data_IF_184414290483
#
_entry.id   IF_184414290483
#
_cell.length_a   1.000
_cell.length_b   1.000
_cell.length_c   1.000
_cell.angle_alpha   90.00
_cell.angle_beta   90.00
_cell.angle_gamma   90.00
#
_symmetry.space_group_name_H-M   'P 1'
#
loop_
_entity.id
_entity.type
_entity.pdbx_description
1 polymer ?
#
# COMPACT_ATOMS: atom_id res chain seq x y z
N UNK A 1 -33.38 18.95 36.99
CA UNK A 1 -33.16 18.12 38.00
C UNK A 1 -34.21 16.92 38.44
N UNK A 2 -34.66 16.61 37.25
CA UNK A 2 -36.02 15.77 37.51
C UNK A 2 -36.29 14.72 36.80
N UNK A 3 -34.98 13.67 36.82
CA UNK A 3 -34.90 12.57 35.80
C UNK A 3 -33.87 11.42 36.83
N UNK A 4 -33.79 11.49 37.99
CA UNK A 4 -32.72 10.61 39.11
C UNK A 4 -33.68 9.60 39.73
N UNK A 5 -35.38 9.45 39.48
CA UNK A 5 -36.12 9.06 40.48
C UNK A 5 -36.60 7.79 40.06
N UNK A 6 -36.48 6.99 39.00
CA UNK A 6 -36.77 5.69 38.43
C UNK A 6 -35.97 4.45 38.13
N UNK A 7 -34.58 4.80 38.90
CA UNK A 7 -33.92 3.51 38.50
C UNK A 7 -33.55 2.44 39.74
N UNK A 8 -34.52 2.38 41.05
CA UNK A 8 -34.24 1.27 41.83
C UNK A 8 -35.69 0.34 41.40
N UNK A 9 -35.32 -0.66 40.57
CA UNK A 9 -36.93 -1.60 40.61
C UNK A 9 -36.31 -2.51 39.23
N UNK A 10 -34.88 -2.89 39.02
CA UNK A 10 -34.79 -3.69 38.40
C UNK A 10 -33.26 -5.41 38.58
N UNK A 11 -33.42 -6.19 38.86
CA UNK A 11 -32.17 -6.90 39.11
C UNK A 11 -31.21 -7.51 38.53
N UNK A 12 -30.14 -7.81 38.80
CA UNK A 12 -29.22 -7.92 38.52
C UNK A 12 -28.90 -9.16 36.77
N UNK A 13 -29.98 -9.61 36.47
CA UNK A 13 -30.30 -10.16 35.26
C UNK A 13 -30.07 -9.46 34.30
N UNK A 14 -31.06 -7.87 34.11
CA UNK A 14 -31.46 -6.84 33.27
C UNK A 14 -30.26 -5.80 32.70
N UNK A 15 -29.43 -5.72 33.61
CA UNK A 15 -28.50 -5.04 33.01
C UNK A 15 -27.57 -5.73 32.08
N UNK A 16 -27.42 -6.70 30.80
CA UNK A 16 -26.58 -7.33 30.17
C UNK A 16 -27.24 -7.21 28.55
N UNK A 17 -28.56 -6.54 28.40
CA UNK A 17 -29.72 -6.56 27.37
C UNK A 17 -29.90 -5.13 26.71
N UNK A 18 -29.30 -4.07 27.69
CA UNK A 18 -30.08 -2.48 26.88
C UNK A 18 -28.51 -2.18 26.98
N UNK A 19 -27.27 -2.29 26.72
CA UNK A 19 -26.09 -1.68 26.74
C UNK A 19 -25.46 -2.32 25.42
N UNK A 20 -25.83 -3.34 24.24
CA UNK A 20 -25.55 -3.46 23.15
C UNK A 20 -27.01 -3.68 22.12
N UNK A 21 -27.83 -2.77 22.47
CA UNK A 21 -28.17 -2.12 21.20
C UNK A 21 -28.22 -0.25 21.06
N UNK A 22 -27.51 0.08 21.49
CA UNK A 22 -27.07 1.89 21.10
C UNK A 22 -25.30 1.86 20.56
N UNK A 23 -24.51 0.93 20.18
CA UNK A 23 -23.56 0.46 19.66
C UNK A 23 -23.14 0.34 18.53
N UNK A 24 -23.90 -0.32 17.61
CA UNK A 24 -23.95 -0.74 16.40
C UNK A 24 -24.69 -0.47 15.48
N UNK A 25 -24.23 0.88 15.03
CA UNK A 25 -24.84 2.10 13.70
C UNK A 25 -23.84 3.13 13.16
N UNK A 26 -22.42 2.97 14.11
CA UNK A 26 -21.13 3.82 13.41
C UNK A 26 -20.47 2.94 12.75
N UNK A 27 -20.24 3.45 11.48
CA UNK A 27 -18.72 2.49 10.99
C UNK A 27 -18.87 1.17 9.77
N UNK A 28 -19.61 0.88 9.37
CA UNK A 28 -19.58 0.07 8.89
C UNK A 28 -19.79 0.41 7.06
N UNK A 29 -19.37 1.91 7.26
CA UNK A 29 -19.48 2.60 5.56
C UNK A 29 -18.49 3.10 5.95
N UNK A 30 -17.22 2.72 4.68
CA UNK A 30 -16.47 4.08 4.36
C UNK A 30 -15.57 3.99 3.48
N UNK A 31 -15.21 2.59 3.07
CA UNK A 31 -14.57 1.95 2.25
C UNK A 31 -15.36 2.44 0.46
N UNK A 32 -16.41 2.33 0.75
CA UNK A 32 -17.35 2.31 -0.63
C UNK A 32 -18.40 3.60 -0.53
N UNK A 33 -17.80 4.70 0.28
CA UNK A 33 -18.70 6.11 0.15
C UNK A 33 -18.79 6.13 -0.96
N UNK A 34 -20.16 5.87 -1.89
CA UNK A 34 -20.61 6.57 -3.15
C UNK A 34 -20.10 7.62 -2.89
N UNK A 35 -19.74 8.54 -3.84
CA UNK A 35 -19.39 10.11 -4.27
C UNK A 35 -20.70 10.40 -3.75
N UNK A 36 -20.60 11.67 -3.47
CA UNK A 36 -22.10 12.62 -3.45
C UNK A 36 -21.97 13.22 -4.76
N UNK A 37 -22.23 12.97 -5.93
CA UNK A 37 -22.53 13.94 -7.03
C UNK A 37 -21.95 15.24 -6.78
N UNK A 38 -21.12 16.35 -7.24
CA UNK A 38 -20.38 17.46 -6.76
C UNK A 38 -19.49 17.61 -5.82
N UNK A 39 -19.17 17.05 -5.07
CA UNK A 39 -18.38 16.89 -3.77
C UNK A 39 -16.79 16.88 -4.42
N UNK A 40 -16.28 17.56 -3.54
CA UNK A 40 -14.66 17.92 -4.28
C UNK A 40 -14.09 16.58 -4.00
N UNK A 41 -12.72 16.35 -4.66
CA UNK A 41 -11.81 15.07 -4.75
C UNK A 41 -11.37 15.36 -3.29
N UNK A 42 -11.46 14.53 -2.10
CA UNK A 42 -10.60 14.30 -0.89
C UNK A 42 -10.32 12.92 -0.42
N UNK A 43 -9.01 12.43 -0.93
CA UNK A 43 -8.95 11.44 -1.11
C UNK A 43 -7.23 11.54 0.01
N UNK A 44 -7.83 10.67 1.40
CA UNK A 44 -6.82 10.46 2.22
C UNK A 44 -6.32 8.97 2.56
N UNK A 45 -4.85 8.62 2.25
CA UNK A 45 -4.55 7.34 2.65
C UNK A 45 -3.41 6.96 3.57
N UNK A 46 -2.68 6.01 4.02
CA UNK A 46 -1.25 5.69 4.63
C UNK A 46 -0.86 4.52 3.81
N UNK A 47 -0.02 4.85 3.78
CA UNK A 47 1.46 3.60 2.62
C UNK A 47 2.77 3.51 3.43
N UNK A 48 2.86 2.46 3.20
CA UNK A 48 3.92 1.50 3.90
C UNK A 48 4.49 0.54 3.36
N UNK A 49 5.72 -0.38 3.49
CA UNK A 49 6.51 -1.39 2.86
C UNK A 49 7.51 -1.94 4.04
N UNK A 50 7.99 -3.23 3.84
CA UNK A 50 9.24 -4.09 3.87
C UNK A 50 8.56 -3.62 5.75
N UNK A 51 7.46 -4.37 6.50
CA UNK A 51 7.74 -4.91 7.71
C UNK A 51 8.18 -6.19 8.19
N UNK A 52 8.56 -7.21 7.25
CA UNK A 52 10.02 -8.18 7.56
C UNK A 52 9.20 -8.75 9.09
N UNK A 53 7.98 -8.90 9.08
CA UNK A 53 7.77 -9.91 10.31
C UNK A 53 8.85 -10.86 10.59
N UNK A 54 9.49 -11.16 11.62
CA UNK A 54 10.14 -12.51 11.80
C UNK A 54 9.77 -13.27 12.81
N UNK A 55 9.84 -14.43 12.98
CA UNK A 55 10.64 -15.31 13.80
C UNK A 55 11.34 -16.15 14.33
N UNK A 56 11.71 -16.46 14.98
CA UNK A 56 12.68 -16.94 15.71
C UNK A 56 13.97 -16.72 15.71
N UNK A 57 14.12 -15.46 15.37
CA UNK A 57 15.52 -14.69 15.30
C UNK A 57 15.58 -13.51 15.56
N UNK A 58 15.04 -12.98 15.26
CA UNK A 58 14.84 -11.14 15.09
C UNK A 58 13.31 -10.45 15.59
N UNK A 59 12.48 -11.00 16.38
CA UNK A 59 11.02 -11.04 16.70
C UNK A 59 10.97 -9.64 17.31
N UNK A 60 12.02 -8.70 17.71
CA UNK A 60 11.82 -7.43 18.33
C UNK A 60 11.83 -6.65 17.07
N UNK A 61 11.58 -6.73 16.22
CA UNK A 61 11.55 -6.14 14.78
C UNK A 61 9.94 -6.10 14.98
N UNK A 62 9.23 -7.22 15.03
CA UNK A 62 7.53 -6.72 15.03
C UNK A 62 7.02 -5.68 15.89
N UNK A 63 7.57 -5.35 17.22
CA UNK A 63 6.90 -4.45 18.17
C UNK A 63 7.56 -3.31 17.64
N UNK A 64 8.57 -2.53 16.81
CA UNK A 64 8.86 -1.46 16.35
C UNK A 64 7.83 -1.65 15.45
N UNK A 65 7.38 -2.05 14.63
CA UNK A 65 6.63 -2.17 13.04
C UNK A 65 4.73 -1.64 14.50
N UNK A 66 4.89 -2.77 15.98
CA UNK A 66 3.43 -2.45 16.29
C UNK A 66 3.67 -0.59 16.82
N UNK A 67 4.77 -0.47 17.18
CA UNK A 67 4.73 1.10 17.44
C UNK A 67 4.33 1.79 16.34
N UNK A 68 4.76 1.70 15.16
CA UNK A 68 4.22 2.52 13.99
C UNK A 68 3.20 2.59 13.48
N UNK A 69 1.94 1.22 13.44
CA UNK A 69 0.51 1.10 13.89
C UNK A 69 0.04 1.84 14.75
N UNK A 70 0.33 1.93 16.16
CA UNK A 70 -0.36 2.85 17.33
C UNK A 70 0.26 4.26 16.87
N UNK A 71 1.34 4.69 15.76
CA UNK A 71 1.21 6.34 14.78
C UNK A 71 0.23 6.41 13.88
N UNK A 72 0.29 5.18 13.82
CA UNK A 72 -1.10 5.27 12.12
C UNK A 72 -2.48 5.30 12.88
N UNK A 73 -2.77 4.49 13.58
CA UNK A 73 -4.10 4.73 14.30
C UNK A 73 -4.37 6.50 15.34
N UNK A 74 -3.34 6.58 15.72
CA UNK A 74 -3.32 7.94 15.73
C UNK A 74 -3.63 9.22 14.73
N UNK A 75 -3.08 8.69 13.56
CA UNK A 75 -2.68 9.91 12.46
C UNK A 75 -3.45 10.93 12.42
N UNK A 76 -5.21 11.30 12.87
CA UNK A 76 -6.30 12.00 12.78
C UNK A 76 -5.91 13.04 14.12
N UNK A 77 -5.13 12.77 14.72
CA UNK A 77 -4.50 13.46 16.18
C UNK A 77 -3.75 14.23 15.72
N UNK A 78 -2.72 14.23 14.76
CA UNK A 78 -1.73 15.27 13.75
C UNK A 78 -2.17 16.35 12.86
N UNK A 79 -1.11 16.93 13.13
CA UNK A 79 -1.42 18.13 11.91
C UNK A 79 -0.13 17.77 10.66
N UNK A 80 -0.80 18.44 9.45
CA UNK A 80 0.00 18.71 8.24
C UNK A 80 1.12 19.13 8.74
N UNK A 81 2.40 18.75 8.09
CA UNK A 81 3.26 20.22 8.40
C UNK A 81 3.12 21.80 7.80
N UNK A 82 3.57 22.79 8.26
CA UNK A 82 3.04 23.98 7.88
C UNK A 82 3.50 24.33 6.51
N UNK A 83 5.09 23.40 6.04
CA UNK A 83 5.65 23.26 4.50
C UNK A 83 4.51 22.57 3.74
N UNK A 84 3.13 22.22 4.06
CA UNK A 84 2.24 21.60 3.91
C UNK A 84 0.82 22.16 3.41
N UNK A 85 0.82 22.86 3.86
CA UNK A 85 -0.21 24.06 4.46
C UNK A 85 -1.11 24.53 5.54
N UNK A 86 -0.48 23.48 6.59
CA UNK A 86 -0.85 23.09 7.67
C UNK A 86 -2.20 22.23 8.51
N UNK A 87 -3.15 22.49 9.09
CA UNK A 87 -4.31 21.80 9.15
C UNK A 87 -4.02 20.60 9.48
N UNK A 88 -5.28 19.81 10.22
CA UNK A 88 -5.56 18.42 10.42
C UNK A 88 -5.70 17.38 9.19
N UNK A 89 -4.70 16.26 9.66
CA UNK A 89 -5.63 15.24 8.11
C UNK A 89 -6.49 14.70 8.62
N UNK A 90 -6.77 14.13 7.67
CA UNK A 90 -8.31 13.78 7.52
C UNK A 90 -8.15 12.32 7.18
N UNK A 91 -9.81 11.64 7.83
CA UNK A 91 -9.48 10.58 8.07
C UNK A 91 -8.59 9.53 7.08
N UNK A 92 -7.70 8.94 7.04
CA UNK A 92 -7.15 7.97 5.98
C UNK A 92 -8.34 6.55 5.69
N UNK A 93 -8.95 6.38 4.77
CA UNK A 93 -9.11 5.37 3.94
C UNK A 93 -9.06 3.60 4.35
N UNK A 94 -7.86 4.13 4.07
CA UNK A 94 -6.96 2.70 4.53
C UNK A 94 -5.87 2.74 4.44
N UNK A 95 -4.80 1.35 4.93
CA UNK A 95 -3.41 1.61 4.60
C UNK A 95 -2.83 0.74 3.65
N UNK A 96 -1.89 0.84 3.13
CA UNK A 96 -1.21 0.14 1.48
C UNK A 96 -0.36 -0.09 2.24
N UNK A 97 0.17 -1.49 2.20
CA UNK A 97 1.27 -2.23 2.15
C UNK A 97 2.15 -2.92 1.30
N UNK A 98 3.12 -2.18 1.09
CA UNK A 98 4.08 -2.69 -0.68
C UNK A 98 4.92 -3.35 -0.37
N UNK A 99 4.44 -4.43 0.07
CA UNK A 99 5.29 -6.01 0.01
C UNK A 99 6.19 -6.24 1.07
N UNK A 100 7.10 -7.29 1.25
CA UNK A 100 7.85 -8.00 2.59
C UNK A 100 6.82 -7.70 3.75
N UNK A 101 5.82 -8.55 3.56
CA UNK A 101 5.20 -8.50 4.17
C UNK A 101 5.67 -9.07 5.49
N UNK A 102 6.32 -10.20 5.24
CA UNK A 102 7.39 -11.08 6.24
C UNK A 102 8.76 -11.54 6.02
N UNK A 103 9.60 -11.94 6.41
CA UNK A 103 10.93 -11.90 6.42
C UNK A 103 11.42 -12.87 5.61
N UNK A 104 11.21 -14.23 5.89
CA UNK A 104 11.25 -15.60 4.89
C UNK A 104 9.99 -16.21 4.90
N UNK A 105 9.35 -16.50 3.41
CA UNK A 105 7.61 -16.76 3.30
C UNK A 105 8.38 -18.77 2.82
N UNK A 106 9.29 -19.07 3.26
CA UNK A 106 9.32 -20.58 2.68
C UNK A 106 10.74 -21.13 2.87
N UNK A 107 11.14 -20.45 4.10
CA UNK A 107 12.35 -21.24 5.31
C UNK A 107 11.66 -21.84 6.76
N UNK A 108 12.83 -22.55 6.96
CA UNK A 108 13.12 -23.57 7.95
C UNK A 108 13.99 -23.05 8.97
N UNK A 109 13.68 -22.47 10.00
CA UNK A 109 14.60 -22.16 11.32
C UNK A 109 14.61 -23.50 12.63
N UNK A 110 15.49 -24.37 12.41
CA UNK A 110 15.96 -25.26 13.79
C UNK A 110 14.40 -26.10 14.13
N UNK A 111 14.14 -26.70 12.62
CA UNK A 111 13.11 -27.38 12.27
C UNK A 111 11.69 -26.60 12.34
N UNK A 112 11.65 -25.57 12.82
CA UNK A 112 10.27 -24.72 12.33
C UNK A 112 9.98 -24.07 11.80
N UNK A 113 8.90 -24.01 10.86
CA UNK A 113 8.34 -23.22 9.67
C UNK A 113 7.85 -21.85 10.20
N UNK A 114 9.10 -20.45 9.45
CA UNK A 114 8.76 -19.18 9.77
C UNK A 114 7.52 -18.80 8.82
N UNK A 115 7.42 -18.82 7.68
CA UNK A 115 6.20 -18.14 7.36
C UNK A 115 4.95 -18.04 7.79
N UNK A 116 4.53 -19.23 8.30
CA UNK A 116 3.04 -19.40 8.89
C UNK A 116 3.38 -18.74 10.63
N UNK A 117 4.42 -18.61 10.93
CA UNK A 117 4.59 -18.00 12.42
C UNK A 117 4.64 -16.52 11.88
N UNK A 118 5.42 -16.24 10.96
CA UNK A 118 5.60 -14.72 10.16
C UNK A 118 4.24 -14.06 10.16
N UNK A 119 3.54 -14.60 9.14
CA UNK A 119 2.28 -14.31 8.39
C UNK A 119 0.76 -14.23 9.68
N UNK A 120 0.95 -15.19 10.75
CA UNK A 120 0.43 -15.30 12.12
C UNK A 120 0.38 -13.87 12.40
N UNK A 121 1.19 -13.54 13.03
CA UNK A 121 1.84 -11.69 13.27
C UNK A 121 1.57 -10.63 12.68
N UNK A 122 1.95 -11.00 11.50
CA UNK A 122 1.20 -9.93 10.71
C UNK A 122 -0.33 -10.18 10.75
N UNK A 123 -0.80 -10.98 10.27
CA UNK A 123 -1.95 -10.90 10.99
C UNK A 123 -2.81 -10.45 11.94
N UNK A 124 -2.54 -10.68 13.10
CA UNK A 124 -2.57 -10.23 14.19
C UNK A 124 -2.37 -8.74 14.33
N UNK A 125 -1.59 -7.95 13.90
CA UNK A 125 -1.22 -6.44 13.62
C UNK A 125 -1.76 -6.09 12.85
N UNK A 126 -1.77 -6.54 11.74
CA UNK A 126 -2.47 -5.46 10.18
C UNK A 126 -3.88 -6.02 10.16
N UNK A 127 -4.29 -6.88 10.53
CA UNK A 127 -5.77 -7.36 10.58
C UNK A 127 -6.07 -7.24 9.02
N UNK A 128 -7.05 -7.32 8.05
CA UNK A 128 -8.16 -6.97 7.24
C UNK A 128 -9.02 -5.78 7.22
N UNK A 129 -9.80 -5.60 7.57
CA UNK A 129 -10.86 -4.54 7.56
C UNK A 129 -10.45 -3.63 8.56
N UNK A 130 -9.98 -3.38 9.57
CA UNK A 130 -9.73 -2.77 10.67
C UNK A 130 -9.94 -2.70 11.95
N UNK A 131 -10.93 -4.68 11.89
CA UNK A 131 -11.34 -4.63 13.38
C UNK A 131 -10.98 -6.09 13.56
N UNK A 132 -10.19 -6.55 13.24
CA UNK A 132 -9.68 -7.77 13.17
C UNK A 132 -7.92 -7.65 13.78
N UNK A 133 -6.99 -6.54 13.78
CA UNK A 133 -5.87 -6.48 13.96
C UNK A 133 -5.78 -5.28 15.09
N UNK A 134 -4.80 -5.14 15.10
CA UNK A 134 -4.12 -3.91 15.71
C UNK A 134 -3.93 -2.75 15.32
N UNK A 135 -3.91 -2.45 13.93
CA UNK A 135 -4.61 -1.08 13.00
C UNK A 135 -6.18 -0.80 13.36
N UNK A 136 -6.72 -0.05 13.30
CA UNK A 136 -7.75 0.48 12.91
C UNK A 136 -8.22 0.78 11.52
N UNK A 137 -7.64 0.36 10.49
CA UNK A 137 -7.68 0.61 9.54
C UNK A 137 -7.81 -0.63 8.46
N UNK A 138 -9.04 -0.47 7.26
CA UNK A 138 -8.71 -1.73 6.02
C UNK A 138 -7.37 -1.91 5.29
N UNK A 139 -6.52 -2.86 5.14
CA UNK A 139 -5.46 -2.70 4.35
C UNK A 139 -5.58 -3.38 2.97
N UNK A 140 -4.87 -2.82 2.33
CA UNK A 140 -4.27 -3.56 0.72
C UNK A 140 -2.88 -3.75 0.85
N UNK A 141 -2.75 -5.02 0.65
CA UNK A 141 -1.49 -5.61 0.36
C UNK A 141 -0.72 -6.22 -0.35
N UNK A 142 0.63 -6.15 -0.67
CA UNK A 142 0.98 -7.06 -2.29
C UNK A 142 2.19 -8.01 -1.15
N UNK A 143 2.86 -8.82 -2.33
CA UNK A 143 4.45 -9.18 -2.36
C UNK A 143 5.23 -8.66 -2.34
N UNK A 144 6.59 -9.03 -1.91
CA UNK A 144 7.64 -8.54 -2.05
C UNK A 144 8.58 -9.72 -2.30
N UNK A 145 10.12 -9.12 -1.90
CA UNK A 145 10.76 -11.02 -2.68
C UNK A 145 11.31 -11.17 -1.87
N UNK A 146 10.46 -10.73 -0.21
CA UNK A 146 10.74 -11.97 1.22
C UNK A 146 10.09 -12.82 1.43
N UNK A 147 8.61 -12.65 0.49
CA UNK A 147 7.16 -13.19 0.81
C UNK A 147 7.46 -14.59 0.33
N UNK A 148 8.24 -15.28 -0.27
CA UNK A 148 8.64 -16.34 -1.09
C UNK A 148 7.99 -16.30 -2.27
N UNK A 149 7.75 -17.62 -3.18
CA UNK A 149 7.42 -17.90 -3.99
C UNK A 149 5.92 -17.83 -4.94
N UNK A 150 5.34 -17.70 -6.22
CA UNK A 150 4.43 -18.49 -6.60
C UNK A 150 3.40 -19.73 -5.72
N UNK A 151 2.33 -19.66 -5.78
CA UNK A 151 1.85 -21.04 -5.88
C UNK A 151 1.93 -21.79 -6.17
N UNK A 152 2.24 -23.31 -5.63
CA UNK A 152 3.19 -24.20 -5.77
C UNK A 152 4.43 -24.81 -6.21
N UNK A 153 5.11 -23.58 -5.83
CA UNK A 153 6.44 -23.36 -5.93
C UNK A 153 7.15 -23.23 -4.78
N UNK A 154 6.53 -23.64 -3.42
CA UNK A 154 6.95 -23.54 -2.33
C UNK A 154 7.55 -24.78 -1.57
N UNK A 155 8.41 -24.98 -0.80
CA UNK A 155 9.19 -26.21 -0.65
C UNK A 155 8.85 -26.89 0.69
N UNK A 156 7.74 -25.99 1.82
CA UNK A 156 8.07 -26.10 3.29
C UNK A 156 6.30 -25.62 3.32
N UNK A 157 5.04 -25.86 2.22
CA UNK A 157 3.63 -26.26 2.20
C UNK A 157 3.24 -24.48 2.94
N UNK A 158 3.58 -24.10 3.14
CA UNK A 158 3.09 -22.39 2.90
C UNK A 158 3.37 -21.89 2.62
N UNK A 159 2.32 -20.67 1.32
CA UNK A 159 2.32 -20.09 0.35
C UNK A 159 2.02 -18.59 1.04
N UNK A 160 2.45 -17.78 0.96
CA UNK A 160 1.94 -15.88 1.33
C UNK A 160 1.22 -15.64 0.25
N UNK A 161 1.62 -15.48 -1.10
CA UNK A 161 0.79 -15.41 -2.15
C UNK A 161 -0.14 -15.87 -2.38
N UNK A 162 -1.00 -17.64 -1.96
CA UNK A 162 -1.52 -17.92 -1.65
C UNK A 162 -2.71 -17.53 -0.70
N UNK A 163 -2.49 -16.97 0.40
CA UNK A 163 -3.26 -15.80 1.14
C UNK A 163 -3.59 -14.42 0.74
N UNK A 164 -2.75 -13.76 -0.34
CA UNK A 164 -2.87 -12.98 -0.89
C UNK A 164 -4.23 -12.59 -1.77
N UNK A 165 -4.25 -14.16 -2.65
CA UNK A 165 -5.39 -14.50 -3.26
C UNK A 165 -6.70 -14.56 -2.39
N UNK A 166 -6.15 -15.41 -1.65
CA UNK A 166 -7.34 -15.15 -0.64
C UNK A 166 -8.11 -13.55 -0.18
N UNK A 167 -7.11 -13.20 0.20
CA UNK A 167 -7.59 -11.53 0.77
C UNK A 167 -7.85 -10.56 -0.56
N UNK A 168 -7.50 -10.67 -1.52
CA UNK A 168 -8.19 -9.99 -2.34
C UNK A 168 -9.35 -10.36 -3.35
N UNK A 169 -9.54 -11.51 -3.25
CA UNK A 169 -11.33 -12.49 -3.61
C UNK A 169 -11.66 -11.78 -2.36
N UNK A 170 -11.92 -11.98 -0.92
CA UNK A 170 -12.35 -11.60 0.06
C UNK A 170 -12.77 -9.99 -0.28
N UNK A 171 -11.86 -9.13 -0.65
CA UNK A 171 -11.79 -7.75 -1.01
C UNK A 171 -13.14 -7.61 -2.54
N UNK A 172 -13.16 -8.30 -3.15
CA UNK A 172 -13.64 -7.94 -4.41
C UNK A 172 -15.23 -8.61 -3.64
N UNK A 173 -15.50 -9.62 -2.89
CA UNK A 173 -16.84 -9.96 -2.24
C UNK A 173 -17.03 -8.51 -1.60
N UNK A 174 -16.61 -8.38 -1.21
CA UNK A 174 -16.50 -6.72 0.02
C UNK A 174 -17.01 -5.73 -0.67
N UNK A 175 -17.21 -5.58 -1.91
CA UNK A 175 -17.30 -4.51 -2.88
C UNK A 175 -16.23 -3.11 -2.67
N UNK A 176 -14.57 -3.58 -2.87
CA UNK A 176 -13.94 -2.46 -2.28
C UNK A 176 -12.88 -2.76 -4.01
N UNK A 177 -12.93 -3.55 -4.34
CA UNK A 177 -12.50 -3.84 -6.02
C UNK A 177 -13.39 -3.35 -6.87
N UNK A 178 -12.52 -2.49 -7.67
CA UNK A 178 -13.38 -2.39 -9.15
C UNK A 178 -12.49 -3.42 -10.17
N UNK A 179 -11.37 -3.86 -9.85
CA UNK A 179 -10.99 -5.31 -10.77
C UNK A 179 -10.41 -5.98 -10.08
N UNK A 180 -9.91 -7.47 -10.64
CA UNK A 180 -9.40 -8.47 -9.55
C UNK A 180 -8.86 -9.17 -11.42
N UNK A 181 -7.32 -9.43 -10.96
CA UNK A 181 -6.49 -9.88 -11.94
C UNK A 181 -7.25 -11.54 -12.41
N UNK A 182 -6.68 -12.33 -13.37
CA UNK A 182 -7.80 -13.59 -13.26
C UNK A 182 -7.03 -14.54 -12.22
N UNK A 183 -5.35 -14.27 -11.98
CA UNK A 183 -4.74 -14.83 -11.03
C UNK A 183 -5.11 -14.40 -9.46
N UNK A 184 -5.92 -13.33 -9.18
CA UNK A 184 -6.23 -13.04 -8.22
C UNK A 184 -5.15 -12.47 -6.99
N UNK A 185 -4.11 -11.88 -7.88
CA UNK A 185 -2.89 -11.03 -7.64
C UNK A 185 -2.67 -9.64 -7.51
N UNK A 186 -3.48 -9.04 -8.85
CA UNK A 186 -3.36 -7.89 -8.80
C UNK A 186 -4.83 -7.30 -8.59
N UNK A 187 -4.77 -5.76 -8.38
CA UNK A 187 -6.48 -5.47 -7.94
C UNK A 187 -6.05 -4.13 -8.40
N UNK A 188 -7.12 -3.43 -8.68
CA UNK A 188 -7.52 -1.73 -8.77
C UNK A 188 -9.38 -1.38 -8.07
N UNK A 189 -8.78 -0.34 -7.56
CA UNK A 189 -10.22 0.21 -7.33
C UNK A 189 -9.83 1.60 -7.22
N UNK A 190 -10.83 2.24 -7.14
CA UNK A 190 -11.55 3.61 -6.99
C UNK A 190 -11.72 4.39 -5.68
N UNK A 191 -11.29 5.55 -5.87
CA UNK A 191 -11.64 6.31 -4.63
C UNK A 191 -11.34 7.65 -5.09
N UNK A 192 -13.17 8.26 -4.48
CA UNK A 192 -14.12 8.95 -5.74
C UNK A 192 -13.75 9.04 -7.28
N UNK A 193 -12.72 9.81 -7.73
CA UNK A 193 -12.17 9.76 -9.08
C UNK A 193 -10.99 9.01 -9.03
N UNK A 194 -9.93 9.34 -8.38
CA UNK A 194 -8.84 8.07 -8.54
C UNK A 194 -9.13 6.79 -8.79
N UNK A 195 -8.00 6.62 -9.80
CA UNK A 195 -7.93 5.26 -9.68
C UNK A 195 -6.73 4.46 -9.44
N UNK A 196 -6.89 3.62 -8.31
CA UNK A 196 -5.61 3.44 -7.65
C UNK A 196 -5.65 1.58 -8.35
N UNK A 197 -4.12 1.19 -8.27
CA UNK A 197 -3.71 -0.02 -9.04
C UNK A 197 -2.30 -0.57 -8.41
N UNK A 198 -2.69 -1.79 -7.90
CA UNK A 198 -1.65 -2.73 -7.04
C UNK A 198 -1.27 -3.91 -7.70
N UNK A 199 -0.02 -3.64 -7.87
CA UNK A 199 0.91 -4.36 -8.97
C UNK A 199 1.63 -5.47 -8.98
N UNK A 200 1.47 -5.69 -7.66
CA UNK A 200 2.43 -7.52 -7.25
C UNK A 200 3.61 -6.83 -6.85
N UNK A 201 4.88 -7.58 -7.38
CA UNK A 201 6.23 -7.04 -6.81
C UNK A 201 6.99 -5.58 -7.81
N UNK A 202 6.46 -6.50 -9.19
CA UNK A 202 7.00 -5.00 -10.16
C UNK A 202 5.97 -5.45 -11.73
N UNK A 203 5.80 -4.21 -12.34
CA UNK A 203 4.96 -4.13 -13.40
C UNK A 203 5.43 -4.68 -14.32
N UNK A 204 5.75 -6.05 -14.56
CA UNK A 204 6.08 -6.70 -15.74
C UNK A 204 5.34 -7.94 -16.07
N UNK A 205 5.15 -8.98 -17.21
CA UNK A 205 4.91 -10.10 -16.99
C UNK A 205 5.34 -11.64 -16.99
N UNK A 206 6.62 -11.49 -17.12
CA UNK A 206 7.57 -12.30 -16.41
C UNK A 206 8.75 -11.73 -16.25
N UNK A 207 10.08 -13.14 -15.53
CA UNK A 207 11.32 -12.45 -15.54
C UNK A 207 12.07 -11.74 -16.53
N UNK A 208 12.72 -10.54 -16.71
CA UNK A 208 13.29 -10.61 -17.94
C UNK A 208 14.34 -11.67 -18.41
N UNK A 209 14.93 -12.10 -19.53
CA UNK A 209 15.38 -13.20 -20.05
C UNK A 209 17.09 -12.70 -19.66
N UNK A 210 17.20 -11.35 -20.07
CA UNK A 210 18.52 -10.36 -20.00
C UNK A 210 19.04 -10.34 -18.41
N UNK A 211 18.09 -10.55 -17.57
CA UNK A 211 18.17 -10.21 -15.95
C UNK A 211 18.32 -11.53 -15.24
N UNK A 212 19.24 -12.54 -15.08
CA UNK A 212 18.95 -13.48 -13.86
C UNK A 212 19.59 -13.57 -12.73
N UNK A 213 20.03 -11.84 -11.91
CA UNK A 213 20.83 -11.88 -10.82
C UNK A 213 19.90 -12.73 -9.66
N UNK A 214 18.62 -12.59 -9.58
CA UNK A 214 18.28 -12.91 -9.01
C UNK A 214 16.75 -14.29 -8.92
N UNK A 215 16.45 -15.14 -8.37
CA UNK A 215 15.56 -16.09 -8.34
C UNK A 215 14.66 -16.11 -9.56
N UNK A 216 14.46 -16.32 -10.73
CA UNK A 216 13.62 -15.94 -11.37
C UNK A 216 11.89 -16.53 -10.99
N UNK A 217 11.98 -17.67 -11.06
CA UNK A 217 10.81 -18.42 -10.11
C UNK A 217 10.74 -18.13 -8.81
N UNK A 218 10.91 -17.15 -8.15
CA UNK A 218 10.66 -16.60 -6.67
C UNK A 218 10.36 -15.61 -7.25
N UNK A 219 10.91 -14.74 -7.91
CA UNK A 219 9.94 -13.35 -7.93
C UNK A 219 9.33 -12.68 -9.34
N UNK A 220 8.89 -13.85 -9.61
CA UNK A 220 7.98 -13.96 -10.64
C UNK A 220 6.96 -12.71 -10.96
N UNK A 221 6.37 -11.87 -11.99
CA UNK A 221 5.84 -10.58 -11.65
C UNK A 221 4.29 -11.38 -12.39
N UNK A 222 4.36 -12.71 -12.85
CA UNK A 222 3.23 -12.97 -12.94
C UNK A 222 2.02 -12.42 -13.68
N UNK A 223 2.21 -11.92 -14.87
CA UNK A 223 1.22 -10.94 -15.72
C UNK A 223 0.75 -9.39 -15.33
N UNK A 224 1.55 -8.91 -14.65
CA UNK A 224 1.48 -7.57 -13.79
C UNK A 224 1.19 -6.43 -14.92
N UNK A 225 2.00 -6.46 -15.93
CA UNK A 225 1.77 -5.68 -16.81
C UNK A 225 0.85 -5.16 -17.79
N UNK A 226 0.12 -6.80 -18.05
CA UNK A 226 -0.65 -6.89 -18.86
C UNK A 226 -2.20 -6.69 -18.21
N UNK A 227 -2.50 -7.19 -17.05
CA UNK A 227 -3.36 -6.49 -16.11
C UNK A 227 -3.52 -4.67 -15.92
N UNK A 228 -2.15 -4.11 -15.71
CA UNK A 228 -2.38 -3.00 -16.14
C UNK A 228 -2.69 -2.19 -17.41
N UNK A 229 -2.32 -2.82 -18.09
CA UNK A 229 -2.96 -2.31 -19.43
C UNK A 229 -4.34 -2.39 -19.69
N UNK A 230 -4.45 -3.59 -19.20
CA UNK A 230 -6.41 -3.93 -19.50
C UNK A 230 -7.28 -3.43 -18.40
N UNK A 231 -6.49 -3.19 -17.49
CA UNK A 231 -6.88 -2.48 -16.58
C UNK A 231 -7.36 -0.90 -16.29
N UNK A 232 -6.25 -0.21 -16.95
CA UNK A 232 -6.60 1.24 -17.55
C UNK A 232 -7.26 1.50 -18.25
N UNK A 233 -7.07 0.27 -19.65
CA UNK A 233 -7.96 0.77 -21.35
C UNK A 233 -9.38 0.36 -20.67
N UNK A 234 -9.96 0.07 -19.66
CA UNK A 234 -11.33 -0.42 -19.16
C UNK A 234 -11.81 0.61 -18.00
N UNK A 235 -11.05 0.74 -17.35
CA UNK A 235 -11.69 1.38 -16.39
C UNK A 235 -11.40 2.99 -16.50
N UNK A 236 -9.98 3.40 -16.74
CA UNK A 236 -9.84 4.65 -17.18
C UNK A 236 -10.22 5.25 -18.27
N UNK A 237 -9.81 4.58 -19.40
CA UNK A 237 -10.19 5.23 -20.78
C UNK A 237 -9.33 6.35 -21.04
N UNK A 238 -10.22 7.17 -21.99
CA UNK A 238 -10.08 8.50 -21.81
C UNK A 238 -10.72 9.80 -21.58
N UNK A 239 -10.82 8.99 -19.60
CA UNK A 239 -11.49 9.94 -18.72
C UNK A 239 -10.44 10.83 -18.32
N UNK A 240 -9.07 11.05 -18.55
CA UNK A 240 -8.12 11.67 -18.03
C UNK A 240 -8.29 11.80 -16.26
N UNK A 241 -8.66 10.88 -15.32
CA UNK A 241 -9.03 11.01 -14.40
C UNK A 241 -7.38 10.46 -13.74
N UNK A 242 -6.95 10.88 -12.69
CA UNK A 242 -5.67 10.58 -11.96
C UNK A 242 -5.80 9.20 -11.49
N UNK A 243 -4.64 8.73 -12.08
CA UNK A 243 -4.03 7.19 -11.45
C UNK A 243 -2.80 7.30 -10.80
N UNK A 244 -2.73 5.92 -9.49
CA UNK A 244 -1.87 6.05 -8.69
C UNK A 244 -1.62 4.38 -9.08
N UNK A 245 0.13 4.31 -8.86
CA UNK A 245 0.69 2.94 -9.27
C UNK A 245 1.10 2.73 -8.20
N UNK A 246 1.15 1.09 -7.85
CA UNK A 246 1.86 0.48 -6.77
C UNK A 246 2.51 -0.38 -7.09
N UNK A 247 3.66 -0.87 -6.19
CA UNK A 247 4.09 -2.06 -6.67
C UNK A 247 5.68 -2.58 -5.66
N UNK A 248 5.90 -3.24 -5.31
CA UNK A 248 6.96 -3.53 -4.10
C UNK A 248 8.28 -2.71 -5.07
N UNK A 249 8.61 -3.28 -5.91
CA UNK A 249 10.34 -2.42 -6.53
C UNK A 249 9.31 -1.32 -7.39
N UNK A 250 10.73 -0.32 -7.51
CA UNK A 250 10.39 1.23 -7.94
C UNK A 250 11.65 0.84 -9.11
N UNK A 251 11.96 1.98 -9.37
CA UNK A 251 12.70 2.43 -10.81
C UNK A 251 14.16 2.36 -10.09
N UNK A 252 14.58 2.37 -8.99
CA UNK A 252 15.40 2.44 -7.92
C UNK A 252 16.29 1.26 -7.71
N UNK A 253 16.14 -0.20 -8.14
CA UNK A 253 16.38 -1.25 -7.58
C UNK A 253 16.81 -2.17 -9.20
N UNK A 254 17.77 -2.93 -8.92
CA UNK A 254 18.26 -3.62 -10.05
C UNK A 254 17.40 -4.66 -10.21
N UNK A 255 16.34 -4.91 -8.92
CA UNK A 255 15.65 -6.52 -8.94
C UNK A 255 14.90 -6.77 -9.91
N UNK A 256 14.76 -5.97 -11.08
CA UNK A 256 14.21 -5.71 -12.66
C UNK A 256 14.82 -4.90 -13.67
N UNK A 257 14.44 -5.48 -14.55
CA UNK A 257 15.10 -4.92 -15.80
C UNK A 257 14.43 -3.23 -16.42
N UNK A 258 15.61 -2.65 -16.97
CA UNK A 258 15.08 -1.62 -17.62
C UNK A 258 14.30 -1.00 -18.50
N UNK A 259 14.67 -2.38 -19.12
CA UNK A 259 13.65 -2.55 -20.75
C UNK A 259 12.12 -2.76 -19.67
N UNK A 260 11.79 -3.74 -18.66
CA UNK A 260 10.37 -3.07 -18.03
C UNK A 260 9.99 -2.17 -17.58
N UNK A 261 11.17 -1.39 -17.02
CA UNK A 261 10.83 0.08 -16.74
C UNK A 261 9.94 0.57 -17.57
N UNK A 262 10.96 1.06 -18.80
CA UNK A 262 10.55 1.13 -19.85
C UNK A 262 9.00 0.85 -20.42
N UNK A 263 8.85 -0.30 -20.63
CA UNK A 263 7.19 -1.18 -20.57
C UNK A 263 6.49 -0.42 -20.11
N UNK A 264 6.28 -0.35 -18.51
CA UNK A 264 5.51 -0.02 -17.95
C UNK A 264 5.12 1.26 -18.01
N UNK A 265 6.22 2.52 -18.25
CA UNK A 265 5.67 3.97 -18.88
C UNK A 265 4.88 4.02 -19.59
N UNK A 266 5.45 3.38 -20.73
CA UNK A 266 4.91 3.18 -22.21
C UNK A 266 3.44 3.05 -21.80
N UNK A 267 3.17 1.77 -21.28
CA UNK A 267 1.97 1.08 -20.90
C UNK A 267 0.90 2.00 -20.55
N UNK A 268 1.52 3.19 -18.95
CA UNK A 268 0.78 4.06 -18.71
C UNK A 268 1.00 5.75 -19.21
N UNK A 269 1.50 5.57 -19.99
CA UNK A 269 1.67 7.06 -20.55
C UNK A 269 1.05 7.80 -21.32
N UNK A 270 -0.08 7.44 -21.93
CA UNK A 270 -1.82 8.05 -22.15
C UNK A 270 -2.15 8.87 -21.19
N UNK A 271 -2.09 7.80 -20.04
CA UNK A 271 -3.06 8.24 -18.60
C UNK A 271 -2.61 9.39 -17.82
N UNK A 272 -3.15 9.74 -16.96
CA UNK A 272 -2.78 10.91 -15.95
C UNK A 272 -2.33 10.26 -14.66
N UNK A 273 -1.30 9.24 -14.74
CA UNK A 273 -0.11 8.66 -13.75
C UNK A 273 0.64 10.36 -12.63
N UNK A 274 -0.54 10.04 -11.61
CA UNK A 274 0.09 11.36 -10.94
C UNK A 274 1.06 10.98 -9.42
N UNK A 275 1.14 9.66 -9.07
CA UNK A 275 2.23 9.28 -8.18
C UNK A 275 1.99 7.82 -8.77
N UNK A 276 3.90 7.24 -8.71
CA UNK A 276 3.91 5.59 -8.35
C UNK A 276 4.76 5.53 -6.95
N UNK A 277 3.87 4.37 -6.64
CA UNK A 277 4.59 4.10 -5.11
C UNK A 277 5.03 3.00 -5.03
N UNK A 278 6.35 3.00 -3.88
CA UNK A 278 7.12 1.66 -4.11
C UNK A 278 7.67 1.39 -2.67
N UNK A 279 8.31 0.08 -2.35
CA UNK A 279 9.20 -0.11 -1.54
C UNK A 279 10.71 -0.56 -1.61
N UNK A 280 11.03 -1.38 -0.95
CA UNK A 280 12.07 -2.11 -1.16
C UNK A 280 13.51 -1.47 -1.07
N UNK A 281 13.96 -0.36 -1.46
CA UNK A 281 15.00 -0.31 -1.76
C UNK A 281 15.44 1.56 -0.92
N UNK A 282 14.65 1.88 -0.01
CA UNK A 282 14.98 3.06 1.23
C UNK A 282 13.92 3.88 1.24
N UNK A 283 13.72 5.02 1.79
CA UNK A 283 12.53 6.23 1.38
C UNK A 283 12.55 7.18 0.94
N UNK A 284 11.67 7.94 0.76
CA UNK A 284 12.10 9.27 -0.10
C UNK A 284 11.01 9.54 -1.25
N UNK A 285 11.41 10.64 -1.70
CA UNK A 285 10.92 11.22 -2.98
C UNK A 285 11.69 10.68 -4.08
N UNK A 286 11.09 10.53 -5.42
CA UNK A 286 12.33 10.11 -6.68
C UNK A 286 11.22 10.96 -7.34
N UNK A 287 11.97 11.09 -9.04
CA UNK A 287 10.96 11.00 -10.00
C UNK A 287 11.83 10.38 -11.33
N UNK A 288 11.54 9.63 -12.07
CA UNK A 288 11.87 8.98 -13.16
C UNK A 288 10.84 9.04 -14.56
N UNK A 289 11.63 8.65 -15.43
CA UNK A 289 11.30 8.68 -16.97
C UNK A 289 12.36 7.58 -17.69
N UNK A 290 11.95 7.40 -18.57
CA UNK A 290 12.95 6.59 -19.68
C UNK A 290 13.70 7.69 -20.30
N UNK A 291 14.93 7.47 -20.91
CA UNK A 291 15.41 8.31 -21.70
C UNK A 291 15.00 9.17 -22.57
N UNK A 292 15.04 10.34 -23.02
CA UNK A 292 14.26 11.31 -24.11
C UNK A 292 12.79 10.92 -23.52
N UNK A 293 11.82 10.73 -22.46
CA UNK A 293 10.68 11.24 -22.15
C UNK A 293 10.39 12.48 -21.31
N UNK A 294 9.61 13.44 -21.81
CA UNK A 294 9.13 14.83 -21.14
C UNK A 294 8.59 14.50 -19.70
N UNK A 295 7.92 13.15 -19.61
CA UNK A 295 7.14 13.76 -18.83
C UNK A 295 7.30 12.47 -17.46
N UNK A 296 8.38 13.36 -16.70
CA UNK A 296 8.73 12.00 -15.31
C UNK A 296 7.73 12.00 -14.14
N UNK A 297 7.49 10.44 -13.99
CA UNK A 297 6.64 10.30 -12.84
C UNK A 297 7.31 10.62 -11.69
N UNK A 298 6.29 11.17 -10.74
CA UNK A 298 6.69 11.45 -9.41
C UNK A 298 6.98 10.19 -8.83
N UNK A 299 7.33 9.89 -7.67
CA UNK A 299 7.59 8.58 -7.10
C UNK A 299 7.97 8.49 -5.71
N UNK A 300 7.66 8.29 -4.77
CA UNK A 300 7.30 7.23 -3.47
C UNK A 300 7.95 6.14 -2.65
N UNK A 301 9.29 6.20 -2.64
CA UNK A 301 9.66 5.20 -1.71
C UNK A 301 9.39 5.15 -0.63
N UNK A 302 8.35 4.30 -0.20
CA UNK A 302 7.79 4.60 1.13
C UNK A 302 8.36 3.78 2.44
N UNK A 303 9.56 2.84 2.53
CA UNK A 303 10.56 2.28 3.03
C UNK A 303 9.49 1.21 4.04
N UNK A 304 10.64 1.05 5.00
CA UNK A 304 10.33 0.09 6.06
C UNK A 304 9.37 0.27 7.22
N UNK A 305 8.80 0.01 7.36
CA UNK A 305 7.36 0.21 8.33
C UNK A 305 7.49 0.19 9.81
N UNK A 306 9.04 -0.25 9.80
CA UNK A 306 9.76 -0.57 11.34
C UNK A 306 9.90 1.29 12.16
N UNK A 307 10.40 1.97 10.69
CA UNK A 307 10.73 3.31 11.02
C UNK A 307 9.80 4.37 10.13
N UNK A 308 8.64 4.00 9.84
CA UNK A 308 7.38 4.92 9.94
C UNK A 308 6.81 4.73 8.63
N UNK A 309 5.85 5.83 7.80
CA UNK A 309 5.10 5.44 7.06
C UNK A 309 4.76 7.05 6.72
N UNK A 310 3.77 6.77 5.24
CA UNK A 310 3.24 7.78 4.52
C UNK A 310 2.02 8.54 4.67
N UNK A 311 1.59 9.42 4.73
CA UNK A 311 0.38 10.21 4.78
C UNK A 311 0.27 10.51 3.69
N UNK A 312 -0.85 10.17 2.60
CA UNK A 312 -0.82 10.99 1.41
C UNK A 312 -2.40 11.26 1.23
N UNK A 313 -2.33 12.90 0.51
CA UNK A 313 -3.98 13.34 0.37
C UNK A 313 -3.53 13.82 -0.83
N UNK A 314 -4.60 13.48 -1.80
CA UNK A 314 -5.13 13.80 -3.18
C UNK A 314 -6.64 14.39 -2.71
N UNK A 315 -6.55 16.34 -3.61
CA UNK A 315 -7.15 16.97 -3.53
C UNK A 315 -7.66 17.08 -4.72
N UNK A 316 -8.74 18.09 -5.44
CA UNK A 316 -9.58 17.97 -6.75
C UNK A 316 -8.47 18.72 -7.78
N UNK A 317 -6.98 19.55 -7.20
CA UNK A 317 -6.36 20.48 -7.91
C UNK A 317 -4.93 19.94 -7.56
N UNK A 318 -4.49 19.36 -6.28
CA UNK A 318 -3.27 18.73 -5.44
C UNK A 318 -2.84 17.71 -4.77
N UNK A 319 -2.04 16.81 -5.36
CA UNK A 319 -1.37 16.13 -4.27
C UNK A 319 -0.59 16.80 -3.27
N UNK A 320 -0.81 16.38 -2.03
CA UNK A 320 0.27 16.84 -0.63
C UNK A 320 0.68 15.30 0.04
N UNK A 321 1.72 15.09 0.53
CA UNK A 321 2.46 13.69 0.96
C UNK A 321 3.99 14.17 2.10
N UNK A 322 3.74 13.31 2.86
CA UNK A 322 5.16 13.61 3.92
C UNK A 322 4.88 12.09 4.34
N UNK A 323 6.54 11.69 4.71
CA UNK A 323 6.83 10.48 5.71
C UNK A 323 7.03 11.49 7.17
N UNK A 324 6.02 10.03 8.02
CA UNK A 324 5.88 9.91 9.26
C UNK A 324 6.64 9.29 9.85
N UNK A 325 8.21 9.74 10.29
CA UNK A 325 9.65 8.97 10.50
C UNK A 325 9.71 9.39 12.21
N UNK A 326 9.90 7.61 12.32
CA UNK A 326 10.78 8.14 14.02
C UNK A 326 12.14 8.85 14.28
N UNK A 327 12.08 9.08 15.36
CA UNK A 327 13.05 9.47 15.10
C UNK A 327 14.53 9.31 15.86
N UNK A 328 15.55 8.50 15.60
CA UNK A 328 16.42 7.62 15.82
C UNK A 328 17.91 8.88 16.31
N UNK A 329 17.88 8.06 17.56
CA UNK A 329 19.33 8.69 18.29
C UNK A 329 20.31 7.51 18.13
N UNK A 330 21.59 8.26 17.69
CA UNK A 330 22.94 6.59 17.64
C UNK A 330 23.29 7.31 19.56
N UNK A 331 23.44 6.14 20.06
CA UNK A 331 23.66 5.87 21.45
C UNK A 331 25.29 4.67 21.45
N UNK A 332 26.39 4.72 22.41
CA UNK A 332 27.26 3.91 22.18
C UNK A 332 26.59 2.67 22.99
N UNK A 333 27.07 1.53 22.39
CA UNK A 333 26.65 0.15 22.66
C UNK A 333 27.79 -0.32 23.67
N UNK A 334 27.41 -1.09 24.43
CA UNK A 334 28.35 -1.94 25.24
C UNK A 334 29.55 -2.87 24.59
N UNK A 335 29.67 -3.17 23.45
CA UNK A 335 30.42 -3.17 22.73
C UNK A 335 31.63 -2.16 22.26
N UNK A 336 30.75 -1.17 22.43
CA UNK A 336 31.47 0.57 21.91
C UNK A 336 31.03 0.98 20.30
N UNK A 337 30.17 -0.04 19.45
CA UNK A 337 29.71 0.26 18.35
C UNK A 337 28.83 1.18 18.51
N UNK A 338 28.30 2.22 17.38
CA UNK A 338 27.07 3.10 17.45
C UNK A 338 25.64 2.12 17.43
N UNK A 339 24.67 2.60 18.32
CA UNK A 339 23.65 1.59 18.06
C UNK A 339 22.44 2.95 18.00
N UNK A 340 21.67 2.19 16.59
CA UNK A 340 20.72 3.46 16.53
C UNK A 340 19.66 2.93 17.62
N UNK A 341 18.81 4.19 18.53
CA UNK A 341 17.88 3.69 19.27
C UNK A 341 16.87 4.78 18.97
N UNK A 342 15.43 4.32 19.07
CA UNK A 342 14.18 5.08 18.96
C UNK A 342 14.12 6.12 19.97
N UNK A 343 14.02 7.30 19.98
CA UNK A 343 14.04 8.41 21.30
C UNK A 343 12.72 8.43 21.67
N UNK A 344 11.75 7.50 21.30
CA UNK A 344 10.26 8.08 21.70
C UNK A 344 9.46 8.91 20.56
N UNK A 345 10.47 10.38 19.91
CA UNK A 345 9.66 11.12 18.89
C UNK A 345 9.52 10.83 17.54
N UNK A 346 8.50 11.38 16.97
CA UNK A 346 8.42 11.66 16.00
C UNK A 346 8.69 12.24 15.19
N UNK A 347 9.41 12.63 13.43
CA UNK A 347 8.57 13.84 12.70
C UNK A 347 8.80 13.66 11.54
N UNK A 348 8.54 14.54 10.70
CA UNK A 348 7.82 14.35 9.71
C UNK A 348 9.22 14.71 8.72
N UNK A 349 9.29 14.00 7.34
CA UNK A 349 10.45 14.16 6.76
C UNK A 349 9.40 14.13 5.11
N UNK A 350 10.53 14.94 4.19
CA UNK A 350 10.12 14.49 2.90
C UNK A 350 8.72 15.07 2.48
N UNK A 351 8.23 16.50 2.70
CA UNK A 351 7.29 17.25 2.19
C UNK A 351 6.84 17.32 0.48
N UNK A 352 6.10 16.23 0.26
CA UNK A 352 5.79 16.59 -0.96
C UNK A 352 4.73 17.42 -1.39
N UNK A 353 4.39 18.99 -2.47
CA UNK A 353 3.54 19.22 -2.34
C UNK A 353 3.25 19.72 -3.95
N UNK A 354 2.49 18.58 -5.27
CA UNK A 354 2.14 18.93 -6.49
C UNK A 354 0.81 18.99 -6.89
N UNK A 355 0.55 20.26 -7.61
CA UNK A 355 -0.41 20.31 -8.33
C UNK A 355 -0.74 19.01 -9.60
N UNK A 356 -2.28 18.95 -9.37
CA UNK A 356 -2.44 17.85 -10.49
C UNK A 356 -2.48 18.47 -11.88
N UNK A 357 -1.90 19.59 -12.35
CA UNK A 357 -2.65 19.90 -13.63
C UNK A 357 -3.45 19.62 -14.21
N UNK A 358 -3.80 19.78 -15.56
CA UNK A 358 -4.85 19.27 -16.31
C UNK A 358 -4.40 18.01 -16.79
N UNK A 359 -5.30 16.95 -16.84
CA UNK A 359 -4.76 15.45 -17.92
C UNK A 359 -4.18 15.81 -19.10
N UNK A 360 -3.46 14.74 -19.71
CA UNK A 360 -2.63 15.27 -20.91
C UNK A 360 -3.82 14.94 -22.17
N UNK A 361 -3.77 15.68 -22.73
CA UNK A 361 -4.37 15.87 -23.70
C UNK A 361 -4.51 14.34 -24.74
N UNK A 362 -5.78 13.83 -25.06
CA UNK A 362 -5.70 11.97 -25.76
C UNK A 362 -4.82 12.48 -27.00
N UNK A 363 -3.34 12.31 -26.92
CA UNK A 363 -2.44 11.89 -28.26
C UNK A 363 -3.44 11.06 -29.00
N UNK A 364 -4.29 11.20 -29.81
CA UNK A 364 -5.06 10.25 -31.23
C UNK A 364 -4.22 9.67 -31.52
N UNK A 365 -4.24 7.94 -31.90
CA UNK A 365 -3.40 7.16 -32.21
C UNK A 365 -3.18 7.35 -33.42
N UNK A 366 -1.89 7.97 -33.87
CA UNK A 366 -1.76 8.09 -35.56
C UNK A 366 -1.63 6.80 -36.27
N UNK A 367 -2.61 7.10 -37.21
CA UNK A 367 -3.04 6.37 -38.26
C UNK A 367 -2.53 5.67 -39.06
N UNK A 368 -2.00 4.26 -38.77
CA UNK A 368 -0.80 3.66 -39.02
C UNK A 368 -1.15 3.07 -40.47
N UNK A 369 -2.25 3.43 -41.30
CA UNK A 369 -2.48 3.04 -42.38
C UNK A 369 -1.40 4.12 -43.58
N UNK A 370 -0.21 3.62 -43.59
CA UNK A 370 -0.29 3.75 -44.97
C UNK A 370 1.61 3.33 -44.97
N UNK A 371 1.17 2.02 -46.07
CA UNK A 371 1.99 1.56 -46.88
C UNK A 371 1.90 -0.07 -47.12
N UNK A 372 0.83 -0.13 -47.84
CA UNK A 372 0.42 -0.96 -48.66
C UNK A 372 -0.79 -1.10 -50.05
N UNK A 373 0.70 -0.35 -51.27
CA UNK A 373 -0.41 -0.53 -52.47
C UNK A 373 0.82 -0.41 -53.72
N UNK A 374 0.75 -0.92 -54.63
CA UNK A 374 0.77 -2.40 -54.96
C UNK A 374 1.95 -2.77 -55.77
#
# INVERSE_FOLDING_TARGET
MHQLALARRLGPGARRRLTALLGLAWCSLLVGAERVPGAPRDVTFLVTSDAHYDAFENEDRNDRVRDTLRAMNAVTNLTWPEALGGGPIAQPRAVIVLGDLIDDGDRVFQGKHQGPRQWLQYLADFGFDGRDGLLDFPVFETWGNHDGPPVGCDKFGFNLQAQLKDRNRRRLQHGWLTALSSNALFCSWDWDDVHLVLLGIYPADRPNPDWQKYSPTWHDPQGALSFLKEDLARHVGDSGRPVVLMSHCGFDTDWWHTNDWQAAYQAAGSYHVILYLYGHTGTGLRTWAPAGATRPWQCINTGQTENGFWVVQITSDSIRAAYRAKRWRTIKGADTKPKRVWDGQWEWRYPLRKSLGASPEATSPADNRSHGRP
#
